data_IF_191217883771
#
_entry.id   IF_191217883771
#
_cell.length_a   1.000
_cell.length_b   1.000
_cell.length_c   1.000
_cell.angle_alpha   90.00
_cell.angle_beta   90.00
_cell.angle_gamma   90.00
#
_symmetry.space_group_name_H-M   'P 1'
#
loop_
_entity.id
_entity.type
_entity.pdbx_description
1 polymer ?
#
# COMPACT_ATOMS: atom_id res chain seq x y z
N UNK A 1 8.54 -1.97 0.90
CA UNK A 1 8.04 -0.61 0.89
C UNK A 1 7.46 -0.49 -0.28
N UNK A 2 6.42 0.78 -0.81
CA UNK A 2 6.48 1.38 -1.81
C UNK A 2 6.97 1.12 -2.90
N UNK A 3 8.10 1.87 -3.01
CA UNK A 3 8.87 2.39 -3.64
C UNK A 3 9.35 0.69 -4.22
N UNK A 4 9.76 -0.09 -3.69
CA UNK A 4 10.16 -1.91 -3.64
C UNK A 4 9.13 -2.08 -4.84
N UNK A 5 8.00 -1.73 -4.23
CA UNK A 5 6.88 -2.48 -5.50
C UNK A 5 6.44 -2.15 -6.58
N UNK A 6 6.34 -0.80 -6.51
CA UNK A 6 6.49 -0.35 -8.33
C UNK A 6 7.61 -0.57 -8.68
N UNK A 7 9.12 -0.54 -8.50
CA UNK A 7 10.15 -0.81 -8.63
C UNK A 7 9.93 -2.52 -9.17
N UNK A 8 9.48 -3.24 -8.24
CA UNK A 8 9.12 -5.07 -8.53
C UNK A 8 8.72 -4.98 -9.45
N UNK A 9 7.24 -4.90 -9.58
CA UNK A 9 5.86 -4.44 -10.47
C UNK A 9 6.44 -4.47 -12.05
N UNK A 10 7.16 -3.36 -11.96
CA UNK A 10 7.60 -2.70 -13.48
C UNK A 10 8.58 -3.77 -14.04
N UNK A 11 9.53 -3.86 -13.25
CA UNK A 11 10.63 -5.39 -13.81
C UNK A 11 10.04 -6.51 -14.50
N UNK A 12 8.96 -7.12 -13.16
CA UNK A 12 8.13 -8.17 -13.66
C UNK A 12 7.47 -8.00 -15.01
N UNK A 13 6.58 -7.24 -15.04
CA UNK A 13 6.34 -6.55 -16.90
C UNK A 13 7.33 -6.48 -17.34
N UNK A 14 8.60 -6.39 -17.41
CA UNK A 14 9.67 -6.41 -17.85
C UNK A 14 9.59 -4.61 -19.01
N UNK A 15 9.29 -3.92 -18.09
CA UNK A 15 9.03 -2.60 -18.78
C UNK A 15 10.41 -1.95 -18.32
N UNK A 16 10.24 -0.69 -18.83
CA UNK A 16 11.85 0.61 -18.45
C UNK A 16 10.48 1.51 -17.82
N UNK A 17 11.42 2.45 -16.97
CA UNK A 17 10.72 3.44 -15.93
C UNK A 17 10.17 4.54 -17.24
N UNK A 18 10.71 5.08 -18.42
CA UNK A 18 10.27 5.72 -19.56
C UNK A 18 8.72 4.92 -19.74
N UNK A 19 8.58 3.80 -19.97
CA UNK A 19 7.55 3.04 -20.74
C UNK A 19 6.32 3.28 -19.70
N UNK A 20 6.78 2.68 -18.22
CA UNK A 20 5.88 2.71 -17.45
C UNK A 20 5.47 4.41 -17.32
N UNK A 21 6.19 5.21 -17.38
CA UNK A 21 5.70 6.88 -17.09
C UNK A 21 4.75 7.21 -18.29
N UNK A 22 5.37 6.33 -19.68
CA UNK A 22 4.14 6.92 -21.03
C UNK A 22 2.61 6.89 -20.71
N UNK A 23 2.72 5.13 -20.23
CA UNK A 23 1.14 4.41 -19.57
C UNK A 23 0.58 5.12 -18.53
N UNK A 24 1.37 5.71 -17.92
CA UNK A 24 0.91 6.25 -16.42
C UNK A 24 0.62 8.13 -16.95
N UNK A 25 0.67 8.51 -17.63
CA UNK A 25 0.54 9.78 -18.11
C UNK A 25 1.63 11.32 -17.30
N UNK A 26 2.94 10.27 -16.98
CA UNK A 26 3.48 11.18 -16.09
C UNK A 26 5.00 11.32 -16.79
N UNK A 27 6.11 11.90 -16.21
CA UNK A 27 7.39 12.40 -16.45
C UNK A 27 8.17 10.67 -16.47
N UNK A 28 9.41 10.12 -16.47
CA UNK A 28 9.91 9.47 -16.23
C UNK A 28 10.81 9.76 -15.02
N UNK A 29 11.22 11.13 -14.51
CA UNK A 29 11.95 11.42 -13.35
C UNK A 29 10.37 11.32 -12.10
N UNK A 30 9.36 11.31 -12.59
CA UNK A 30 8.10 11.55 -11.06
C UNK A 30 8.42 9.39 -10.64
N UNK A 31 8.20 8.80 -11.85
CA UNK A 31 8.68 7.81 -11.82
C UNK A 31 9.91 7.14 -11.15
N UNK A 32 10.93 7.65 -11.40
CA UNK A 32 12.12 7.31 -10.54
C UNK A 32 12.33 7.92 -9.31
N UNK A 33 11.89 9.23 -9.00
CA UNK A 33 11.51 9.51 -7.60
C UNK A 33 10.53 8.28 -6.99
N UNK A 34 9.68 8.05 -7.21
CA UNK A 34 9.03 6.85 -6.12
C UNK A 34 9.76 5.66 -5.59
N UNK A 35 10.62 5.23 -7.42
CA UNK A 35 11.09 3.84 -6.88
C UNK A 35 12.31 4.34 -6.04
N UNK A 36 12.97 5.66 -6.16
CA UNK A 36 13.97 5.71 -5.57
C UNK A 36 13.10 6.39 -3.77
N UNK A 37 12.18 6.34 -3.70
CA UNK A 37 11.70 6.49 -2.28
C UNK A 37 11.76 8.48 -1.77
N UNK A 38 12.03 8.92 -3.31
CA UNK A 38 12.31 10.48 -2.72
C UNK A 38 11.45 11.31 -2.94
N UNK A 39 10.13 10.69 -3.36
CA UNK A 39 9.01 11.67 -3.59
C UNK A 39 8.12 10.04 -3.42
N UNK A 40 6.72 10.41 -3.22
CA UNK A 40 5.69 9.03 -2.82
C UNK A 40 4.59 9.46 -4.08
N UNK A 41 3.99 8.83 -4.64
CA UNK A 41 2.79 8.99 -5.99
C UNK A 41 1.68 9.13 -4.63
N UNK A 42 0.52 10.66 -5.43
CA UNK A 42 -0.27 10.53 -4.89
C UNK A 42 -1.89 9.35 -5.08
N UNK A 43 -2.49 9.76 -4.15
CA UNK A 43 -3.55 8.78 -4.39
C UNK A 43 -4.12 8.41 -5.30
N UNK A 44 -4.34 9.18 -6.38
CA UNK A 44 -4.63 9.26 -7.76
C UNK A 44 -3.38 8.37 -8.77
N UNK A 45 -2.41 8.78 -8.36
CA UNK A 45 -1.39 7.83 -9.04
C UNK A 45 -1.12 6.45 -8.50
N UNK A 46 -1.53 6.26 -7.72
CA UNK A 46 -1.43 4.94 -6.47
C UNK A 46 -2.63 3.56 -6.74
N UNK A 47 -4.11 4.92 -7.44
CA UNK A 47 -5.04 3.93 -7.93
C UNK A 47 -4.60 3.68 -9.54
N UNK A 48 -3.79 5.09 -9.90
CA UNK A 48 -3.32 4.46 -11.31
C UNK A 48 -2.62 3.41 -11.69
N UNK A 49 -1.66 2.83 -10.79
CA UNK A 49 -0.76 2.30 -10.83
C UNK A 49 -1.04 0.78 -10.39
N UNK A 50 -2.22 0.40 -9.52
CA UNK A 50 -2.69 -0.59 -9.22
C UNK A 50 -3.75 -0.92 -10.29
N UNK A 51 -4.43 -0.12 -10.81
CA UNK A 51 -5.35 -0.51 -12.17
C UNK A 51 -4.33 -1.32 -13.06
N UNK A 52 -3.33 -0.23 -13.40
CA UNK A 52 -2.09 -0.67 -14.68
C UNK A 52 -1.52 -2.11 -14.72
N UNK A 53 -1.07 -2.34 -12.90
CA UNK A 53 -0.63 -3.63 -12.89
C UNK A 53 -1.31 -5.04 -12.49
N UNK A 54 -2.61 -4.68 -12.27
CA UNK A 54 -3.45 -5.86 -11.90
C UNK A 54 -3.24 -5.93 -10.44
N UNK A 55 -3.66 -4.74 -9.45
CA UNK A 55 -2.98 -5.27 -7.74
C UNK A 55 -4.32 -4.31 -7.16
N UNK A 56 -3.96 -4.38 -5.84
CA UNK A 56 -4.58 -3.64 -4.96
C UNK A 56 -4.16 -2.99 -4.61
N UNK A 57 -4.49 -1.59 -3.92
CA UNK A 57 -3.83 -0.26 -3.23
C UNK A 57 -3.27 -1.01 -2.02
N UNK A 58 -3.82 -2.17 -1.56
CA UNK A 58 -3.28 -2.52 -0.18
C UNK A 58 -2.05 -3.26 -0.30
N UNK A 59 -1.82 -4.06 -1.44
CA UNK A 59 -0.53 -4.52 -1.41
C UNK A 59 0.90 -3.58 -2.27
N UNK A 60 0.13 -2.59 -3.00
CA UNK A 60 1.12 -1.43 -2.75
C UNK A 60 1.95 -1.01 -1.64
N UNK A 61 0.69 -0.53 -0.66
CA UNK A 61 1.40 -0.05 0.60
C UNK A 61 1.51 -0.99 1.84
N UNK A 62 1.77 -1.79 0.84
CA UNK A 62 2.00 -3.09 2.29
C UNK A 62 0.63 -2.74 3.60
N UNK A 63 -0.52 -2.86 3.20
CA UNK A 63 -1.37 -3.56 3.92
C UNK A 63 -1.58 -4.64 3.70
N UNK A 64 -1.59 -5.43 4.81
CA UNK A 64 -2.17 -7.18 4.81
C UNK A 64 -3.07 -6.54 4.99
N UNK A 65 -4.20 -7.63 5.22
CA UNK A 65 -5.35 -7.71 5.70
C UNK A 65 -5.17 -8.06 6.96
N UNK A 66 -4.68 -6.94 8.47
CA UNK A 66 -4.77 -6.98 9.34
C UNK A 66 -6.32 -7.47 9.68
N UNK A 67 -5.93 -8.27 11.01
CA UNK A 67 -7.20 -8.64 11.10
C UNK A 67 -7.52 -7.39 12.52
N UNK A 68 -8.35 -6.65 11.74
CA UNK A 68 -9.13 -5.44 11.90
C UNK A 68 -10.21 -5.71 13.09
N UNK A 69 -10.60 -5.23 14.26
CA UNK A 69 -11.72 -5.57 15.14
C UNK A 69 -12.41 -4.21 14.68
N UNK A 70 -14.05 -4.05 13.90
CA UNK A 70 -14.41 -3.37 13.86
C UNK A 70 -15.26 -3.30 15.71
N UNK A 71 -14.88 -1.75 16.06
CA UNK A 71 -15.47 -1.59 17.42
C UNK A 71 -16.68 -0.16 17.21
N UNK A 72 -17.09 0.00 16.46
CA UNK A 72 -17.50 1.03 16.24
C UNK A 72 -19.16 0.51 17.23
N UNK A 73 -19.72 1.65 17.73
CA UNK A 73 -20.53 1.79 18.82
C UNK A 73 -20.10 1.07 19.96
N UNK A 74 -18.78 1.53 20.22
CA UNK A 74 -18.47 0.56 21.55
C UNK A 74 -17.84 1.87 22.38
N UNK A 75 -17.98 1.81 23.60
CA UNK A 75 -17.56 3.22 24.51
C UNK A 75 -16.26 2.61 24.86
N UNK A 76 -15.30 3.59 25.22
CA UNK A 76 -14.03 3.44 25.75
C UNK A 76 -13.68 1.85 26.58
N UNK A 77 -14.68 1.90 28.04
CA UNK A 77 -14.14 0.83 28.55
C UNK A 77 -14.27 -0.52 27.97
N UNK A 78 -15.42 -0.81 26.91
CA UNK A 78 -16.08 -1.99 26.48
C UNK A 78 -14.60 -1.98 25.62
N UNK A 79 -14.02 -1.26 24.63
CA UNK A 79 -12.82 -1.47 23.79
C UNK A 79 -11.98 -1.60 25.05
N UNK A 80 -11.59 -1.51 26.37
CA UNK A 80 -10.29 -1.62 27.03
C UNK A 80 -10.50 -3.17 27.61
N UNK A 81 -11.86 -3.53 27.86
CA UNK A 81 -11.70 -5.24 27.57
C UNK A 81 -11.85 -6.01 26.88
N UNK A 82 -12.24 -5.86 25.66
CA UNK A 82 -11.38 -5.92 24.34
C UNK A 82 -9.76 -6.22 24.17
N UNK A 83 -9.45 -5.26 24.55
CA UNK A 83 -8.23 -5.29 23.93
C UNK A 83 -7.37 -6.17 25.21
N UNK A 84 -7.73 -6.28 26.74
CA UNK A 84 -7.57 -7.33 27.35
C UNK A 84 -7.86 -8.88 26.91
N UNK A 85 -8.72 -8.89 26.56
CA UNK A 85 -8.79 -10.39 26.29
C UNK A 85 -7.83 -10.78 24.98
N UNK A 86 -8.00 -9.71 23.88
CA UNK A 86 -6.50 -9.75 22.68
C UNK A 86 -5.44 -9.95 23.47
N UNK A 87 -4.61 -9.24 24.67
CA UNK A 87 -3.98 -9.77 25.14
C UNK A 87 -3.37 -10.87 25.48
N UNK A 88 -4.40 -11.02 26.46
CA UNK A 88 -4.34 -12.96 26.88
C UNK A 88 -4.42 -13.65 25.89
N UNK A 89 -5.07 -13.34 24.87
CA UNK A 89 -4.78 -14.58 23.95
C UNK A 89 -3.86 -14.84 23.09
N UNK A 90 -2.78 -12.97 23.18
CA UNK A 90 -1.65 -14.03 22.91
C UNK A 90 -0.33 -14.43 23.53
N UNK A 91 -0.65 -14.20 24.78
CA UNK A 91 0.49 -15.03 25.82
C UNK A 91 0.01 -16.26 25.86
N UNK A 92 -1.01 -16.63 25.31
CA UNK A 92 -1.23 -18.74 25.03
C UNK A 92 -0.70 -19.01 24.23
#
# INVERSE_FOLDING_TARGET
MISEKIRKLRKDFNISQVTLAKELGVTKQCVSNWENDNILPSIEMLIKIAKYFNVSTDYLLDISPDNYVDVTGLNNIQIAHLKLIINDLKKS
#
